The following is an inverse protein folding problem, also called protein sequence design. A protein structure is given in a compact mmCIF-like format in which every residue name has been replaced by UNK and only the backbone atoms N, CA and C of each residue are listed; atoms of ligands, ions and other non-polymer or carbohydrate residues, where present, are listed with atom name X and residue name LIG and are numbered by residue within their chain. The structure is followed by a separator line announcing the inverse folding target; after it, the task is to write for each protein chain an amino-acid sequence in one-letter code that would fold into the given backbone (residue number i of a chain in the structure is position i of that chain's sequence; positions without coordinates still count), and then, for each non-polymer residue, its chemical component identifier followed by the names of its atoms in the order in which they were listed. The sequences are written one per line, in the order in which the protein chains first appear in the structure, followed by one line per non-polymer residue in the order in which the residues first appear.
data_IF_216152556962
#
_entry.id   IF_216152556962
#
_cell.length_a   1.000
_cell.length_b   1.000
_cell.length_c   1.000
_cell.angle_alpha   90.00
_cell.angle_beta   90.00
_cell.angle_gamma   90.00
#
_symmetry.space_group_name_H-M   'P 1'
#
loop_
_entity.id
_entity.type
_entity.pdbx_description
1 polymer ?
#
# COMPACT_ATOMS: atom_id res chain seq x y z
N UNK A 1 -25.37 -7.68 -26.98
CA UNK A 1 -26.72 -7.67 -25.76
C UNK A 1 -25.26 -7.85 -24.67
N UNK A 2 -25.08 -6.49 -24.05
CA UNK A 2 -24.19 -6.41 -22.77
C UNK A 2 -25.10 -6.98 -21.47
N UNK A 3 -24.49 -7.77 -20.83
CA UNK A 3 -24.81 -8.18 -19.53
C UNK A 3 -25.49 -7.37 -18.21
N UNK A 4 -26.45 -7.16 -17.85
CA UNK A 4 -26.68 -5.92 -17.04
C UNK A 4 -25.97 -5.76 -15.71
N UNK A 5 -25.73 -5.08 -15.12
CA UNK A 5 -25.11 -4.69 -14.03
C UNK A 5 -26.15 -4.90 -12.90
N UNK A 6 -26.01 -5.48 -12.21
CA UNK A 6 -27.16 -6.02 -11.01
C UNK A 6 -26.74 -4.98 -10.02
N UNK A 7 -27.37 -4.19 -9.41
CA UNK A 7 -27.71 -2.90 -8.91
C UNK A 7 -27.56 -3.59 -7.19
N UNK A 8 -26.22 -3.88 -6.81
CA UNK A 8 -26.35 -4.37 -5.36
C UNK A 8 -26.54 -3.43 -4.18
N UNK A 9 -27.65 -3.22 -3.96
CA UNK A 9 -28.45 -2.02 -3.15
C UNK A 9 -28.53 -2.12 -1.38
N UNK A 10 -28.06 -3.61 -1.32
CA UNK A 10 -27.91 -3.88 0.20
C UNK A 10 -26.45 -4.08 1.25
N UNK A 11 -25.55 -4.62 0.13
CA UNK A 11 -24.73 -4.66 0.47
C UNK A 11 -24.21 -3.90 1.18
N UNK A 12 -23.98 -2.36 0.65
CA UNK A 12 -23.24 -1.02 1.27
C UNK A 12 -22.88 -0.44 2.71
N UNK A 13 -24.20 -0.75 2.70
CA UNK A 13 -24.60 -0.02 4.21
C UNK A 13 -23.84 -0.97 5.01
N UNK A 14 -24.50 -2.60 4.86
CA UNK A 14 -23.89 -3.56 6.14
C UNK A 14 -22.33 -3.32 5.78
N UNK A 15 -21.30 -3.22 4.77
CA UNK A 15 -20.29 -2.76 4.78
C UNK A 15 -19.56 -1.53 5.56
N UNK A 16 -20.52 -0.85 5.34
CA UNK A 16 -19.78 0.86 6.19
C UNK A 16 -19.95 0.61 7.73
N UNK A 17 -21.01 -0.49 7.94
CA UNK A 17 -21.53 -0.98 9.34
C UNK A 17 -20.06 -1.36 10.37
N UNK A 18 -19.82 -2.56 9.43
CA UNK A 18 -18.75 -3.74 9.86
C UNK A 18 -17.26 -3.40 9.76
N UNK A 19 -17.21 -1.59 9.06
CA UNK A 19 -16.02 -1.21 8.92
C UNK A 19 -15.72 -0.54 10.14
N UNK A 20 -16.68 0.30 10.14
CA UNK A 20 -16.98 1.26 11.22
C UNK A 20 -16.97 0.65 13.07
N UNK A 21 -17.66 -0.77 12.67
CA UNK A 21 -17.10 -1.60 14.25
C UNK A 21 -15.44 -2.25 14.33
N UNK A 22 -14.78 -1.93 13.31
CA UNK A 22 -13.02 -2.51 13.26
C UNK A 22 -12.23 -0.94 13.18
N UNK A 23 -13.40 0.36 13.44
CA UNK A 23 -12.21 1.66 13.06
C UNK A 23 -11.52 1.66 12.21
N UNK A 24 -12.18 1.19 10.63
CA UNK A 24 -11.44 1.35 9.59
C UNK A 24 -12.28 1.49 8.48
N UNK A 25 -12.26 2.56 7.74
CA UNK A 25 -12.67 3.03 5.97
C UNK A 25 -12.86 2.07 5.07
N UNK A 26 -12.30 0.59 4.75
CA UNK A 26 -12.38 -0.65 3.98
C UNK A 26 -12.63 -1.65 4.48
N UNK A 27 -13.67 -3.00 4.12
CA UNK A 27 -13.81 -4.04 5.23
C UNK A 27 -12.79 -4.71 4.31
N UNK A 28 -12.05 -4.44 3.61
CA UNK A 28 -10.77 -5.31 3.16
C UNK A 28 -9.84 -4.94 3.95
N UNK A 29 -9.45 -4.07 5.00
CA UNK A 29 -8.74 -3.66 5.99
C UNK A 29 -8.87 -4.60 7.44
N UNK A 30 -10.18 -4.95 7.43
CA UNK A 30 -10.20 -5.89 8.85
C UNK A 30 -9.42 -6.80 9.00
N UNK A 31 -8.80 -7.78 8.25
CA UNK A 31 -7.94 -8.24 8.47
C UNK A 31 -6.50 -7.48 8.86
N UNK A 32 -6.34 -6.73 8.59
CA UNK A 32 -5.11 -6.16 8.38
C UNK A 32 -4.92 -5.31 9.97
N UNK A 33 -6.26 -4.87 10.50
CA UNK A 33 -6.30 -3.81 11.44
C UNK A 33 -6.38 -5.46 12.62
N UNK A 34 -6.95 -6.60 12.30
CA UNK A 34 -7.10 -7.70 13.72
C UNK A 34 -5.20 -8.12 13.63
N UNK A 35 -4.53 -8.38 12.69
CA UNK A 35 -3.37 -8.78 12.99
C UNK A 35 -2.32 -7.51 13.98
N UNK A 36 -2.79 -6.32 13.73
CA UNK A 36 -2.11 -5.01 14.45
C UNK A 36 -2.75 -5.34 15.44
N UNK A 37 -3.35 -5.93 16.34
CA UNK A 37 -4.04 -6.34 17.58
C UNK A 37 -3.97 -7.56 18.22
N UNK A 38 -3.20 -8.41 17.12
CA UNK A 38 -2.46 -9.65 17.42
C UNK A 38 -3.38 -10.78 17.11
N UNK A 39 -4.60 -10.69 16.75
CA UNK A 39 -5.61 -11.46 16.22
C UNK A 39 -4.99 -11.71 14.97
N UNK A 40 -5.08 -13.41 14.77
CA UNK A 40 -5.10 -13.76 13.61
C UNK A 40 -6.52 -13.75 12.70
N UNK A 41 -6.42 -13.23 11.36
CA UNK A 41 -7.70 -13.12 10.97
C UNK A 41 -8.17 -14.51 10.67
N UNK A 42 -9.75 -14.76 10.25
CA UNK A 42 -10.36 -15.62 9.18
C UNK A 42 -9.86 -15.14 7.43
N UNK A 43 -8.70 -16.58 7.26
CA UNK A 43 -8.67 -16.38 5.86
C UNK A 43 -9.95 -16.95 4.67
N UNK A 44 -10.68 -15.85 4.02
CA UNK A 44 -11.13 -16.88 3.16
C UNK A 44 -11.01 -17.34 1.58
N UNK A 45 -11.39 -17.66 0.67
CA UNK A 45 -10.58 -19.10 -0.17
C UNK A 45 -9.83 -17.78 -0.84
N UNK A 46 -10.26 -16.63 -1.22
CA UNK A 46 -9.52 -15.90 -2.31
C UNK A 46 -8.20 -15.30 -1.72
N UNK A 47 -8.17 -15.25 -0.45
CA UNK A 47 -6.79 -15.12 0.57
C UNK A 47 -5.79 -16.02 0.41
N UNK A 48 -6.83 -17.61 0.46
CA UNK A 48 -5.33 -18.80 0.80
C UNK A 48 -5.19 -19.00 -0.87
N UNK A 49 -6.05 -18.79 -1.85
CA UNK A 49 -4.91 -19.06 -3.20
C UNK A 49 -4.35 -17.70 -3.33
N UNK A 50 -4.18 -16.57 -3.02
CA UNK A 50 -3.46 -15.70 -3.02
C UNK A 50 -1.94 -15.93 -2.47
N UNK A 51 -2.06 -16.25 -1.23
CA UNK A 51 -0.70 -16.99 -0.23
C UNK A 51 -0.39 -18.23 -0.99
N UNK A 52 -1.02 -19.59 -1.98
CA UNK A 52 -0.32 -20.40 -2.23
C UNK A 52 0.83 -19.85 -3.26
N UNK A 53 -0.10 -19.19 -4.42
CA UNK A 53 0.32 -18.27 -5.48
C UNK A 53 1.79 -17.97 -4.72
N UNK A 54 2.05 -17.39 -4.04
CA UNK A 54 2.86 -16.80 -3.02
C UNK A 54 4.32 -18.32 -2.94
N UNK A 55 3.34 -18.86 -2.31
CA UNK A 55 4.32 -20.12 -2.64
C UNK A 55 5.12 -20.88 -3.50
N UNK A 56 4.34 -20.59 -4.40
CA UNK A 56 4.29 -21.61 -5.69
C UNK A 56 5.29 -20.34 -6.34
N UNK A 57 5.93 -19.18 -6.21
CA UNK A 57 6.62 -18.57 -6.72
C UNK A 57 8.03 -18.83 -6.13
N UNK A 58 8.27 -19.16 -4.89
CA UNK A 58 8.92 -18.76 -4.33
C UNK A 58 10.05 -18.02 -3.39
N UNK A 59 9.12 -16.52 -4.19
CA UNK A 59 9.55 -15.21 -3.70
C UNK A 59 8.38 -14.37 -3.29
N UNK A 60 8.41 -13.73 -2.08
CA UNK A 60 7.56 -12.46 -1.86
C UNK A 60 8.35 -11.18 -2.17
N UNK A 61 6.75 -10.61 -3.09
CA UNK A 61 6.94 -9.49 -3.15
C UNK A 61 5.91 -8.51 -2.59
N UNK A 62 5.98 -7.74 -1.79
CA UNK A 62 5.22 -6.96 -0.71
C UNK A 62 5.19 -5.71 -2.09
N UNK A 63 3.96 -5.41 -2.32
CA UNK A 63 3.37 -4.98 -3.59
C UNK A 63 2.86 -3.24 -2.57
N UNK A 64 3.47 -2.50 -2.81
CA UNK A 64 3.15 -1.20 -2.27
C UNK A 64 2.17 -0.20 -3.22
N UNK A 65 1.16 0.00 -3.30
CA UNK A 65 0.55 0.69 -4.06
C UNK A 65 1.50 2.09 -4.52
N UNK A 66 0.87 2.32 -6.24
CA UNK A 66 1.69 3.82 -7.12
C UNK A 66 2.57 3.28 -6.96
N UNK A 67 3.58 2.28 -6.91
CA UNK A 67 5.02 1.65 -7.09
C UNK A 67 5.30 0.92 -8.14
N UNK A 68 4.62 0.84 -9.27
CA UNK A 68 4.23 0.18 -10.37
C UNK A 68 4.32 -1.59 -10.30
N UNK A 69 3.73 -1.85 -8.92
CA UNK A 69 3.59 -3.42 -8.70
C UNK A 69 2.88 -4.35 -9.51
N UNK A 70 1.60 -3.59 -10.19
CA UNK A 70 0.69 -4.36 -10.69
C UNK A 70 1.11 -4.96 -11.16
N UNK A 71 2.00 -4.90 -12.59
CA UNK A 71 2.58 -5.88 -13.66
C UNK A 71 3.92 -6.74 -13.33
N UNK A 72 4.16 -6.77 -12.12
CA UNK A 72 5.07 -7.36 -11.27
C UNK A 72 4.38 -8.67 -10.64
N UNK A 73 3.42 -8.29 -9.75
CA UNK A 73 2.17 -9.35 -9.69
C UNK A 73 1.30 -10.12 -10.71
N UNK A 74 1.27 -9.60 -11.91
CA UNK A 74 1.20 -10.49 -12.81
C UNK A 74 1.91 -11.48 -13.45
N UNK A 75 3.33 -11.05 -13.80
CA UNK A 75 4.29 -11.58 -14.16
C UNK A 75 4.84 -12.59 -13.27
N UNK A 76 5.08 -12.63 -11.79
CA UNK A 76 5.49 -13.11 -10.85
C UNK A 76 4.39 -14.23 -10.16
N UNK A 77 3.14 -13.82 -9.96
CA UNK A 77 1.88 -14.56 -9.81
C UNK A 77 0.86 -15.47 -10.45
N UNK A 78 0.99 -14.70 -11.99
CA UNK A 78 -0.50 -14.90 -12.95
C UNK A 78 -1.31 -14.21 -12.53
N UNK A 79 -1.49 -13.53 -11.53
CA UNK A 79 -2.72 -12.82 -10.54
C UNK A 79 -2.56 -11.18 -10.02
N UNK A 80 -3.76 -10.85 -9.98
CA UNK A 80 -3.81 -9.54 -9.12
C UNK A 80 -3.54 -9.63 -7.69
N UNK A 81 -2.80 -9.44 -6.94
CA UNK A 81 -2.23 -9.36 -5.73
C UNK A 81 -3.01 -8.09 -5.17
N UNK A 82 -3.23 -8.20 -3.51
CA UNK A 82 -3.65 -7.46 -2.56
C UNK A 82 -2.64 -6.65 -2.06
N UNK A 83 -2.62 -5.81 -1.90
CA UNK A 83 -2.09 -4.95 -0.68
C UNK A 83 -1.60 -5.44 0.53
N UNK A 84 -0.91 -6.51 0.62
CA UNK A 84 -0.81 -6.33 2.80
C UNK A 84 0.36 -6.27 2.75
N UNK A 85 0.44 -5.76 4.20
CA UNK A 85 1.69 -5.39 4.55
C UNK A 85 2.88 -6.90 5.17
N UNK A 86 4.04 -6.38 5.73
CA UNK A 86 4.71 -7.54 6.30
C UNK A 86 4.14 -8.37 7.58
N UNK A 87 3.65 -7.05 8.37
CA UNK A 87 2.94 -7.01 9.74
C UNK A 87 1.57 -8.18 9.20
N UNK A 88 1.38 -8.22 8.31
CA UNK A 88 0.37 -9.23 7.77
C UNK A 88 0.39 -10.54 7.69
N UNK A 89 1.87 -10.51 6.42
CA UNK A 89 1.87 -12.03 6.64
C UNK A 89 2.36 -12.67 8.06
N UNK A 90 3.35 -11.86 8.46
CA UNK A 90 3.73 -12.28 9.60
C UNK A 90 2.82 -13.27 10.69
N UNK A 91 1.38 -12.87 10.29
CA UNK A 91 0.18 -13.38 11.32
C UNK A 91 -0.40 -14.62 10.54
N UNK A 92 -0.63 -14.46 8.77
CA UNK A 92 -1.15 -15.27 8.41
C UNK A 92 -0.55 -16.67 7.87
N UNK A 93 0.53 -16.10 6.99
CA UNK A 93 1.60 -17.00 7.09
C UNK A 93 2.95 -16.99 6.96
N UNK A 94 3.45 -16.93 7.77
CA UNK A 94 5.03 -16.52 8.55
C UNK A 94 5.68 -17.05 7.77
N UNK A 95 5.42 -18.63 7.03
CA UNK A 95 6.52 -18.95 5.92
C UNK A 95 7.00 -18.58 4.60
N UNK A 96 6.09 -17.35 4.19
CA UNK A 96 6.17 -16.63 3.45
C UNK A 96 7.53 -15.74 3.34
N UNK A 97 7.79 -14.94 4.82
CA UNK A 97 8.66 -14.32 5.49
C UNK A 97 10.06 -15.16 5.24
N UNK A 98 10.16 -15.90 5.52
CA UNK A 98 11.36 -16.77 4.92
C UNK A 98 11.88 -17.18 3.10
N UNK A 99 10.89 -16.63 2.98
CA UNK A 99 11.23 -16.53 1.39
C UNK A 99 12.29 -15.33 0.80
N UNK A 100 13.00 -15.57 0.11
CA UNK A 100 13.67 -14.47 -0.30
C UNK A 100 12.55 -13.07 -0.83
N UNK A 101 12.69 -12.18 -0.59
CA UNK A 101 11.41 -11.20 -0.83
C UNK A 101 11.89 -9.68 -1.29
N UNK A 102 11.34 -9.03 -1.81
CA UNK A 102 12.12 -7.42 -2.28
C UNK A 102 10.54 -6.67 -2.58
N UNK A 103 10.44 -5.38 -2.33
CA UNK A 103 9.56 -4.08 -2.67
C UNK A 103 10.54 -3.34 -3.02
N UNK A 104 9.24 -2.58 -4.51
CA UNK A 104 9.93 -1.55 -4.41
C UNK A 104 9.69 -0.01 -3.92
N UNK A 105 10.76 0.79 -3.75
CA UNK A 105 10.74 2.05 -3.14
C UNK A 105 10.25 3.06 -4.11
N UNK A 106 9.56 4.24 -3.90
CA UNK A 106 9.54 5.37 -5.29
C UNK A 106 9.68 6.44 -4.13
N UNK A 107 10.19 7.45 -4.97
CA UNK A 107 10.17 8.84 -4.49
C UNK A 107 9.26 9.27 -3.54
N UNK A 108 8.67 9.59 -2.39
CA UNK A 108 7.76 9.80 -1.60
C UNK A 108 6.54 10.69 -2.22
N UNK A 109 6.94 12.26 -2.70
CA UNK A 109 6.58 13.00 -3.36
C UNK A 109 5.73 12.21 -4.95
N UNK A 110 6.88 11.61 -5.69
CA UNK A 110 6.70 11.48 -7.06
C UNK A 110 5.53 10.50 -6.95
N UNK A 111 5.22 9.47 -5.65
CA UNK A 111 4.78 8.59 -5.04
C UNK A 111 3.21 9.35 -4.93
N UNK A 112 3.23 9.99 -3.93
CA UNK A 112 2.33 10.99 -4.01
C UNK A 112 1.17 11.90 -5.00
N UNK A 113 2.08 12.71 -5.49
CA UNK A 113 1.82 13.17 -7.04
C UNK A 113 1.03 12.12 -7.80
N UNK A 114 1.66 10.41 -8.20
CA UNK A 114 0.74 9.61 -9.15
C UNK A 114 -0.35 9.50 -7.87
N UNK A 115 -0.46 9.03 -6.89
CA UNK A 115 -1.79 8.62 -6.05
C UNK A 115 -3.02 10.07 -6.33
N UNK A 116 -2.87 11.32 -6.15
CA UNK A 116 -3.61 12.46 -6.55
C UNK A 116 -3.85 12.36 -7.52
N UNK A 117 -3.21 12.25 -8.75
CA UNK A 117 -3.26 11.93 -10.34
C UNK A 117 -4.64 10.94 -10.62
N UNK A 118 -4.16 9.62 -9.58
CA UNK A 118 -5.13 8.51 -9.47
C UNK A 118 -6.62 8.71 -9.08
N UNK A 119 -6.38 9.72 -8.00
CA UNK A 119 -7.94 10.24 -7.04
C UNK A 119 -8.93 10.49 -7.83
N UNK A 120 -7.96 11.95 -8.61
CA UNK A 120 -8.93 12.46 -9.46
C UNK A 120 -9.08 11.89 -10.74
N UNK A 121 -8.54 10.94 -11.37
CA UNK A 121 -9.52 9.93 -12.44
C UNK A 121 -10.40 9.17 -12.54
N UNK A 122 -10.02 9.13 -10.83
CA UNK A 122 -11.53 8.11 -10.40
C UNK A 122 -10.48 6.74 -10.57
N UNK A 123 -9.54 6.59 -10.72
CA UNK A 123 -8.85 4.89 -11.38
C UNK A 123 -8.12 4.79 -12.48
N UNK A 124 -8.11 3.88 -13.00
CA UNK A 124 -7.54 3.12 -14.36
C UNK A 124 -9.11 2.32 -14.64
N UNK A 125 -8.84 2.53 -15.92
CA UNK A 125 -9.77 1.41 -16.76
C UNK A 125 -10.32 0.14 -16.18
N UNK A 126 -9.47 -0.46 -15.40
CA UNK A 126 -9.58 -1.95 -14.44
C UNK A 126 -9.65 -1.60 -13.13
N UNK A 127 -9.52 -0.64 -12.62
CA UNK A 127 -9.09 -0.61 -10.87
C UNK A 127 -10.13 1.02 -11.01
N UNK A 128 -10.64 0.87 -10.31
CA UNK A 128 -11.50 2.34 -9.64
C UNK A 128 -11.12 2.71 -7.96
N UNK A 129 -11.28 3.89 -7.82
CA UNK A 129 -11.11 3.85 -6.29
C UNK A 129 -12.60 3.34 -6.00
N UNK A 130 -11.74 2.83 -4.55
CA UNK A 130 -12.75 2.35 -3.42
C UNK A 130 -13.96 3.20 -2.96
N UNK A 131 -14.78 2.84 -3.18
CA UNK A 131 -15.89 3.66 -2.87
C UNK A 131 -16.53 4.58 -1.43
N UNK A 132 -15.71 4.57 -0.38
CA UNK A 132 -16.07 5.40 0.74
C UNK A 132 -14.87 6.91 0.45
N UNK A 133 -13.87 6.50 -0.51
CA UNK A 133 -13.05 7.95 -0.95
C UNK A 133 -13.44 8.25 -2.14
N UNK A 134 -14.24 7.68 -2.97
CA UNK A 134 -14.98 8.09 -5.10
C UNK A 134 -14.93 9.69 -4.50
N UNK A 135 -15.91 10.05 -4.02
CA UNK A 135 -16.71 10.85 -3.99
C UNK A 135 -15.16 12.06 -3.35
N UNK A 136 -15.04 11.92 -2.24
CA UNK A 136 -14.10 12.79 -1.85
C UNK A 136 -12.69 12.71 -2.89
N UNK A 137 -12.42 11.74 -3.26
CA UNK A 137 -11.25 11.95 -4.24
C UNK A 137 -11.46 12.70 -5.19
N UNK A 138 -12.67 12.31 -6.10
CA UNK A 138 -13.40 12.91 -7.21
C UNK A 138 -13.00 14.62 -6.97
N UNK A 139 -13.31 15.17 -5.88
CA UNK A 139 -13.45 16.26 -5.58
C UNK A 139 -12.42 17.00 -5.15
N UNK A 140 -11.22 16.39 -5.48
CA UNK A 140 -10.13 17.29 -5.10
C UNK A 140 -9.90 17.93 -6.28
N UNK A 141 -9.52 19.14 -5.98
CA UNK A 141 -9.32 20.72 -6.83
C UNK A 141 -7.98 20.79 -7.13
N UNK A 142 -7.21 20.71 -6.15
CA UNK A 142 -5.85 20.57 -6.14
C UNK A 142 -4.67 20.08 -4.79
N UNK A 143 -3.43 19.93 -5.03
CA UNK A 143 -2.79 19.34 -4.29
C UNK A 143 -2.93 19.70 -2.58
N UNK A 144 -3.49 20.51 -2.34
CA UNK A 144 -3.77 21.27 -1.32
C UNK A 144 -5.04 20.61 -0.45
N UNK A 145 -6.27 19.91 -1.51
CA UNK A 145 -6.95 19.01 -0.95
C UNK A 145 -7.03 17.57 -0.04
N UNK A 146 -5.88 16.83 -1.04
CA UNK A 146 -5.10 16.22 -0.56
C UNK A 146 -4.26 15.90 0.44
N UNK A 147 -3.92 16.80 0.51
CA UNK A 147 -2.97 17.25 1.83
C UNK A 147 -3.79 17.38 3.05
N UNK A 148 -5.13 18.12 3.05
CA UNK A 148 -5.86 18.60 4.00
C UNK A 148 -6.79 17.29 4.52
N UNK A 149 -6.67 16.20 3.28
CA UNK A 149 -7.00 15.21 3.94
C UNK A 149 -6.88 14.41 4.17
N UNK A 150 -5.18 14.22 4.02
CA UNK A 150 -3.76 13.47 4.97
C UNK A 150 -3.57 13.99 6.60
N UNK A 151 -4.07 15.15 6.89
CA UNK A 151 -3.44 16.04 7.37
C UNK A 151 -5.22 16.08 8.94
N UNK A 152 -5.84 15.18 8.07
CA UNK A 152 -7.13 14.80 9.47
C UNK A 152 -6.92 13.45 9.18
N UNK A 153 -6.51 12.61 8.70
CA UNK A 153 -6.32 10.97 8.96
C UNK A 153 -5.96 11.06 10.32
N UNK A 154 -6.44 9.75 11.10
CA UNK A 154 -5.41 9.88 12.40
C UNK A 154 -5.09 8.45 12.46
N UNK A 155 -5.37 7.77 11.40
CA UNK A 155 -4.77 6.04 11.25
C UNK A 155 -4.75 5.96 9.71
N UNK A 156 -3.75 5.59 9.17
CA UNK A 156 -3.36 4.48 7.71
C UNK A 156 -4.76 4.31 7.37
N UNK A 157 -5.59 3.63 8.22
CA UNK A 157 -7.01 3.03 7.91
C UNK A 157 -8.22 4.15 7.26
N UNK A 158 -7.65 5.13 7.59
CA UNK A 158 -8.53 6.10 7.38
C UNK A 158 -8.88 6.86 5.93
N UNK A 159 -6.87 6.37 5.36
CA UNK A 159 -6.92 6.85 3.82
C UNK A 159 -7.06 5.58 3.00
N UNK A 160 -7.35 6.00 1.48
CA UNK A 160 -7.05 4.89 0.66
C UNK A 160 -5.50 4.03 0.37
N UNK A 161 -5.42 2.94 0.63
CA UNK A 161 -4.29 2.45 0.03
C UNK A 161 -3.09 3.06 -0.80
N UNK A 162 -3.55 3.94 -1.61
CA UNK A 162 -2.70 5.27 -2.88
C UNK A 162 -2.11 5.87 -2.13
N UNK A 163 -2.93 6.44 -0.69
CA UNK A 163 -2.33 7.70 0.11
C UNK A 163 -1.64 6.82 1.14
N UNK A 164 -1.60 5.95 1.33
CA UNK A 164 -0.75 5.35 2.62
C UNK A 164 1.04 5.27 2.66
N UNK A 165 1.61 5.89 4.08
CA UNK A 165 2.88 5.74 3.32
C UNK A 165 3.41 4.15 3.16
N UNK A 166 4.56 4.25 2.27
CA UNK A 166 5.17 3.46 2.18
C UNK A 166 5.57 2.06 3.10
N UNK A 167 6.01 2.70 4.21
CA UNK A 167 6.30 2.20 5.53
C UNK A 167 5.09 1.21 6.03
N UNK A 168 4.24 1.55 5.65
CA UNK A 168 3.23 0.88 6.41
C UNK A 168 3.45 -0.68 6.11
N UNK A 169 3.79 -0.61 5.18
CA UNK A 169 3.57 -1.98 4.01
C UNK A 169 4.91 -2.76 4.82
N UNK A 170 5.87 -2.28 4.75
CA UNK A 170 7.27 -2.77 4.44
C UNK A 170 8.05 -2.80 5.84
N UNK A 171 7.29 -1.81 7.08
CA UNK A 171 8.23 -1.76 8.30
C UNK A 171 7.16 -3.30 9.39
N UNK A 172 8.25 -3.74 9.92
CA UNK A 172 7.65 -5.09 11.06
C UNK A 172 7.24 -3.92 12.00
N UNK A 173 7.24 -4.74 13.39
CA UNK A 173 6.31 -4.11 14.67
C UNK A 173 7.63 -3.20 15.75
N UNK A 174 8.77 -3.33 15.02
CA UNK A 174 10.14 -2.78 15.45
C UNK A 174 10.60 -1.46 14.52
N UNK A 175 9.63 -1.43 13.84
CA UNK A 175 10.63 -0.02 12.67
C UNK A 175 11.01 -1.24 11.60
N UNK A 176 11.74 -1.63 11.29
CA UNK A 176 12.76 -2.23 10.60
C UNK A 176 11.98 -2.80 9.33
N UNK A 177 12.76 -2.62 8.30
CA UNK A 177 11.97 -3.22 6.47
C UNK A 177 12.07 -4.61 6.94
N UNK A 178 11.40 -5.35 6.97
CA UNK A 178 11.39 -6.76 6.61
C UNK A 178 11.12 -7.46 5.27
N UNK A 179 12.10 -6.88 4.38
CA UNK A 179 12.36 -7.85 3.14
C UNK A 179 13.90 -7.62 2.93
N UNK A 180 13.91 -8.47 2.14
CA UNK A 180 15.55 -8.50 1.84
C UNK A 180 16.31 -7.98 1.22
N UNK A 181 15.60 -7.13 -0.07
CA UNK A 181 15.54 -6.04 -0.98
C UNK A 181 14.47 -5.07 -0.93
N UNK A 182 15.29 -3.65 -0.58
CA UNK A 182 14.59 -2.81 -1.40
C UNK A 182 15.23 -2.32 -2.72
N UNK A 183 14.10 -2.31 -3.31
CA UNK A 183 14.95 -1.59 -5.18
C UNK A 183 14.01 -0.28 -4.90
N UNK A 184 14.82 0.90 -5.46
CA UNK A 184 14.28 2.07 -5.87
C UNK A 184 13.69 2.12 -7.17
N UNK A 185 12.47 2.85 -7.10
CA UNK A 185 11.54 2.45 -8.12
C UNK A 185 12.63 3.34 -9.92
N UNK A 186 13.50 4.17 -9.91
CA UNK A 186 14.12 4.41 -11.07
C UNK A 186 14.87 3.16 -11.54
N UNK A 187 15.03 2.12 -10.85
CA UNK A 187 15.89 0.96 -11.08
C UNK A 187 15.12 -0.15 -11.12
N UNK A 188 13.68 -0.30 -11.58
CA UNK A 188 12.71 -1.16 -11.82
C UNK A 188 13.03 -1.83 -13.06
N UNK A 189 13.92 -1.59 -14.27
CA UNK A 189 13.98 -2.40 -14.78
C UNK A 189 15.34 -3.61 -14.82
N UNK A 190 15.73 -3.50 -13.51
CA UNK A 190 16.68 -3.65 -12.99
C UNK A 190 16.05 -4.88 -12.08
N UNK A 191 14.98 -5.50 -11.50
CA UNK A 191 14.56 -6.35 -11.15
C UNK A 191 14.95 -7.74 -11.14
N UNK A 192 14.56 -7.90 -12.71
CA UNK A 192 14.96 -9.30 -13.22
C UNK A 192 16.45 -10.28 -12.33
N UNK A 193 17.09 -8.93 -12.96
CA UNK A 193 18.62 -9.02 -12.71
C UNK A 193 18.75 -9.58 -10.92
N UNK A 194 18.21 -8.38 -10.49
CA UNK A 194 18.11 -8.22 -8.98
C UNK A 194 17.41 -9.65 -7.80
N UNK A 195 16.49 -9.96 -8.14
CA UNK A 195 15.75 -11.03 -7.64
C UNK A 195 16.36 -12.51 -8.68
N UNK A 196 16.67 -12.83 -9.74
CA UNK A 196 17.15 -13.45 -10.36
C UNK A 196 15.97 -14.23 -10.62
N UNK A 197 15.41 -13.81 -11.64
CA UNK A 197 13.67 -13.73 -12.29
C UNK A 197 14.09 -13.00 -13.46
N UNK A 198 14.31 -13.92 -14.66
CA UNK A 198 13.73 -14.11 -16.00
C UNK A 198 12.92 -13.56 -16.34
N UNK A 199 11.75 -13.60 -15.87
CA UNK A 199 9.88 -13.10 -15.83
C UNK A 199 9.98 -12.05 -15.94
N UNK A 200 10.78 -11.20 -14.64
CA UNK A 200 10.82 -10.05 -14.12
C UNK A 200 11.85 -8.93 -15.17
N UNK A 201 12.69 -9.58 -16.39
CA UNK A 201 13.66 -8.81 -17.04
C UNK A 201 12.91 -7.64 -17.91
N UNK A 202 11.63 -8.18 -18.43
CA UNK A 202 10.86 -7.17 -19.64
C UNK A 202 9.64 -6.81 -18.71
N UNK A 203 9.66 -5.47 -18.09
CA UNK A 203 8.63 -4.87 -17.54
C UNK A 203 7.86 -4.16 -18.59
N UNK A 204 6.52 -4.02 -18.62
CA UNK A 204 6.06 -2.75 -19.36
C UNK A 204 6.78 -1.90 -19.21
N UNK A 205 6.94 -0.92 -20.14
CA UNK A 205 7.74 0.58 -20.16
C UNK A 205 6.48 0.97 -19.22
N UNK A 206 6.82 1.36 -17.79
CA UNK A 206 5.99 1.97 -16.67
C UNK A 206 6.17 3.37 -17.26
N UNK A 207 4.97 3.98 -17.24
CA UNK A 207 4.56 5.13 -17.08
C UNK A 207 5.54 6.24 -16.73
N UNK A 208 6.74 6.74 -17.17
CA UNK A 208 7.51 8.04 -16.62
C UNK A 208 6.32 9.01 -17.10
N UNK A 209 5.86 9.29 -15.94
CA UNK A 209 4.51 10.20 -15.53
C UNK A 209 5.06 11.31 -16.28
N UNK A 210 4.31 11.87 -17.39
CA UNK A 210 4.52 12.88 -18.37
C UNK A 210 4.96 14.08 -17.40
N UNK A 211 5.62 14.47 -17.52
CA UNK A 211 6.31 16.10 -16.59
C UNK A 211 5.04 16.58 -15.95
N UNK A 212 4.97 16.34 -14.43
CA UNK A 212 3.06 16.98 -14.22
C UNK A 212 3.98 18.36 -14.03
N UNK A 213 3.19 19.44 -14.67
CA UNK A 213 3.18 20.51 -14.65
C UNK A 213 2.91 20.99 -12.91
N UNK A 214 1.98 20.24 -12.28
CA UNK A 214 1.51 20.60 -10.79
C UNK A 214 2.41 19.91 -10.07
N UNK A 215 3.73 21.24 -9.32
CA UNK A 215 4.25 20.35 -8.01
C UNK A 215 4.02 21.31 -6.71
N UNK A 216 4.03 20.57 -5.68
CA UNK A 216 4.14 21.25 -4.78
C UNK A 216 4.66 22.07 -4.41
N UNK A 217 3.78 23.54 -3.51
CA UNK A 217 4.81 24.58 -2.81
C UNK A 217 5.53 24.47 -2.02
N UNK A 218 6.79 24.93 -1.31
CA UNK A 218 7.47 24.70 -0.32
C UNK A 218 6.73 24.37 1.00
N UNK A 219 5.58 24.58 1.31
CA UNK A 219 4.84 24.77 2.53
C UNK A 219 4.32 23.40 2.16
N UNK A 220 3.76 22.92 1.07
CA UNK A 220 2.95 21.03 0.79
C UNK A 220 4.10 20.37 0.99
N UNK A 221 5.39 20.69 0.24
CA UNK A 221 6.50 19.89 0.62
C UNK A 221 7.05 19.82 1.70
N UNK A 222 7.08 20.63 2.51
CA UNK A 222 7.46 20.27 4.13
C UNK A 222 6.21 19.75 4.90
N UNK A 223 5.06 19.47 4.47
CA UNK A 223 3.90 18.54 5.12
C UNK A 223 4.37 17.27 4.50
N UNK A 224 5.01 17.00 3.30
CA UNK A 224 4.94 15.64 2.75
C UNK A 224 5.96 14.97 2.83
N UNK A 225 6.99 15.71 2.80
CA UNK A 225 8.29 14.75 3.86
C UNK A 225 8.06 15.12 5.24
N UNK A 226 7.34 15.49 5.99
CA UNK A 226 6.93 15.16 7.55
C UNK A 226 5.83 13.88 7.71
N UNK A 227 4.98 14.15 6.52
CA UNK A 227 3.76 13.02 7.06
C UNK A 227 4.98 11.45 6.30
N UNK A 228 5.93 11.91 4.94
CA UNK A 228 6.29 10.35 4.67
C UNK A 228 7.52 9.67 5.24
N UNK A 229 7.92 10.55 6.31
CA UNK A 229 9.43 10.33 6.79
C UNK A 229 10.27 9.13 6.70
N UNK A 230 9.01 8.22 7.22
CA UNK A 230 10.05 6.84 7.11
C UNK A 230 10.05 6.22 5.74
N UNK A 231 9.26 7.15 4.73
CA UNK A 231 9.15 6.54 3.86
C UNK A 231 10.78 7.27 2.80
N UNK A 232 10.97 8.12 3.27
CA UNK A 232 11.90 8.86 2.09
C UNK A 232 13.81 8.10 3.31
N UNK A 233 13.37 7.39 4.50
CA UNK A 233 14.39 6.51 5.71
C UNK A 233 13.78 5.31 4.31
N UNK A 234 13.21 4.58 3.81
CA UNK A 234 13.42 3.33 3.10
C UNK A 234 13.86 3.57 2.22
N UNK A 235 13.73 4.55 1.23
CA UNK A 235 14.03 5.35 -0.31
C UNK A 235 16.15 5.15 -0.37
N UNK A 236 16.22 5.97 0.89
CA UNK A 236 17.71 6.40 1.42
C UNK A 236 18.03 4.92 1.41
N UNK A 237 17.53 4.18 2.47
CA UNK A 237 18.08 2.52 2.44
C UNK A 237 18.45 1.69 1.27
N UNK A 238 17.41 1.94 0.01
CA UNK A 238 16.74 1.49 -0.85
C UNK A 238 18.13 1.77 -1.53
N UNK A 239 18.28 2.94 -1.87
CA UNK A 239 19.54 3.70 -2.45
C UNK A 239 21.09 3.49 -2.01
N UNK A 240 21.17 3.42 -0.80
CA UNK A 240 22.52 3.60 0.22
C UNK A 240 22.80 2.17 0.59
N UNK A 241 21.50 0.95 0.92
CA UNK A 241 21.85 0.26 1.47
C UNK A 241 22.12 0.63 2.93
N UNK A 242 22.52 1.94 3.58
CA UNK A 242 22.38 2.17 5.15
C UNK A 242 21.20 2.53 5.51
N UNK A 243 20.85 1.28 6.51
CA UNK A 243 19.63 1.68 7.23
C UNK A 243 19.68 2.91 8.20
N UNK A 244 18.77 3.77 7.65
CA UNK A 244 18.23 5.27 8.30
C UNK A 244 17.64 5.02 10.02
N UNK A 245 18.17 5.57 11.11
CA UNK A 245 18.01 4.93 12.14
C UNK A 245 16.02 5.72 12.21
N UNK A 246 15.27 5.26 11.72
CA UNK A 246 13.95 5.65 11.95
C UNK A 246 13.69 6.81 12.98
N UNK A 247 12.86 7.83 13.24
CA UNK A 247 12.99 8.33 14.89
C UNK A 247 11.86 7.61 15.35
N UNK A 248 11.63 7.26 16.59
CA UNK A 248 10.66 6.70 17.35
C UNK A 248 9.55 7.69 17.35
N UNK A 249 8.22 7.44 16.57
CA UNK A 249 7.06 8.32 16.57
C UNK A 249 6.73 8.64 18.40
N UNK A 250 7.16 9.94 18.24
CA UNK A 250 6.56 10.56 19.96
C UNK A 250 4.62 9.97 20.21
N UNK A 251 4.84 9.28 21.27
CA UNK A 251 3.49 8.46 21.74
C UNK A 251 2.44 8.53 21.00
N UNK A 252 2.24 7.35 20.21
CA UNK A 252 0.78 6.91 19.80
C UNK A 252 0.41 5.55 20.40
N UNK A 253 0.93 5.72 21.51
CA UNK A 253 0.38 4.35 22.46
C UNK A 253 -0.43 4.88 23.00
N UNK A 254 -1.41 4.99 22.21
CA UNK A 254 -3.47 5.11 22.89
C UNK A 254 -3.37 3.15 22.59
N UNK A 255 -2.68 2.92 23.70
CA UNK A 255 -3.42 1.35 24.02
C UNK A 255 -5.34 1.51 24.61
N UNK A 256 -5.69 0.78 23.46
CA UNK A 256 -7.02 0.74 23.96
C UNK A 256 -8.01 0.37 24.68
N UNK A 257 -8.06 0.39 25.72
CA UNK A 257 -8.91 -0.14 26.86
C UNK A 257 -9.52 -1.17 26.24
N UNK A 258 -8.96 -2.45 26.86
CA UNK A 258 -9.56 -3.39 26.71
C UNK A 258 -11.15 -2.78 27.35
N UNK A 259 -12.34 -3.85 27.49
CA UNK A 259 -13.12 -3.36 28.01
C UNK A 259 -13.15 -4.29 29.43
N UNK A 260 -13.17 -4.18 30.49
CA UNK A 260 -13.25 -4.66 31.31
C UNK A 260 -14.40 -5.38 31.91
N UNK A 261 -14.89 -6.63 31.78
CA UNK A 261 -16.14 -7.32 32.36
C UNK A 261 -17.12 -7.55 31.32
#
# INVERSE_FOLDING_TARGET
MAPELEATTGTTGVNRIVASAFGVRLVSDIPERLCRYGISPWLDGKRRRRIDRIRASRLLFIHVPKNAGTSICDRLYGAQMKHCSVRYYAKVAPDLLDLPSFALVRDPVERFLSAFRYARTGGTRHRTISRPFRERYAGFDGISDAIDHLAQARSPFDVDHIFRPQSWYLLDANGRAAVDRLIPYEQIGEIGRRTGRSELDTLPEFNRSRDSAERPSPAQLDFLCRFYEADFALRFQAITGITAALRPVPGRTAAVPMPAG
#
